data_IF_810022987142
#
_entry.id   IF_810022987142
#
_cell.length_a   1.000
_cell.length_b   1.000
_cell.length_c   1.000
_cell.angle_alpha   90.00
_cell.angle_beta   90.00
_cell.angle_gamma   90.00
#
_symmetry.space_group_name_H-M   'P 1'
#
loop_
_entity.id
_entity.type
_entity.pdbx_description
1 polymer ?
#
# COMPACT_ATOMS: atom_id res chain seq x y z
N UNK A 1 -0.47 -21.99 -7.59
CA UNK A 1 0.18 -20.54 -7.71
C UNK A 1 -0.44 -19.52 -6.50
N UNK A 2 -1.78 -18.21 -6.85
CA UNK A 2 -2.21 -18.09 -5.74
C UNK A 2 -1.85 -19.11 -4.58
N UNK A 3 -2.47 -19.94 -3.93
CA UNK A 3 -2.77 -20.86 -3.15
C UNK A 3 -1.84 -20.92 -2.40
N UNK A 4 -0.27 -20.86 -2.79
CA UNK A 4 1.15 -21.07 -2.69
C UNK A 4 1.56 -19.40 -2.05
N UNK A 5 0.95 -18.39 -1.95
CA UNK A 5 1.30 -17.28 -1.29
C UNK A 5 0.79 -16.97 -0.72
N UNK A 6 2.00 -16.77 -0.27
CA UNK A 6 1.35 -15.68 2.07
C UNK A 6 0.27 -14.53 1.46
N UNK A 7 0.49 -13.84 0.93
CA UNK A 7 -0.19 -12.77 0.02
C UNK A 7 -0.01 -12.18 -1.11
N UNK A 8 -1.13 -11.79 -1.75
CA UNK A 8 -1.47 -11.07 -3.29
C UNK A 8 -0.62 -9.18 -3.17
N UNK A 9 0.56 -9.40 -3.65
CA UNK A 9 0.41 -7.60 -4.37
C UNK A 9 -0.37 -7.17 -5.51
N UNK A 10 -1.25 -6.38 -4.68
CA UNK A 10 -1.07 -5.80 -6.32
C UNK A 10 -0.53 -3.87 -5.96
N UNK A 11 -0.12 -3.95 -7.42
CA UNK A 11 0.70 -2.72 -7.71
C UNK A 11 0.29 -1.85 -8.76
N UNK A 12 -0.87 -1.20 -8.55
CA UNK A 12 -0.87 -0.04 -9.37
C UNK A 12 0.66 0.98 -9.84
N UNK A 13 0.21 0.88 -11.48
CA UNK A 13 1.92 1.62 -11.56
C UNK A 13 1.42 3.07 -11.86
N UNK A 14 -0.08 3.53 -11.86
CA UNK A 14 -0.40 4.49 -12.41
C UNK A 14 0.20 5.96 -11.60
N UNK A 15 0.35 7.25 -12.37
CA UNK A 15 1.23 8.23 -11.38
C UNK A 15 0.43 9.12 -10.66
N UNK A 16 -1.36 9.12 -11.12
CA UNK A 16 -2.04 9.74 -10.28
C UNK A 16 -2.89 9.01 -9.27
N UNK A 17 -3.44 9.52 -8.15
CA UNK A 17 -4.09 8.34 -7.12
C UNK A 17 -5.45 8.01 -7.77
N UNK A 18 -6.09 8.94 -7.99
CA UNK A 18 -7.38 8.41 -8.58
C UNK A 18 -7.53 7.23 -9.50
N UNK A 19 -6.36 7.28 -10.59
CA UNK A 19 -6.21 6.11 -11.61
C UNK A 19 -5.64 4.93 -10.96
N UNK A 20 -4.44 5.06 -9.98
CA UNK A 20 -4.42 4.12 -9.40
C UNK A 20 -5.47 3.09 -8.11
N UNK A 21 -6.36 3.67 -7.92
CA UNK A 21 -7.50 3.54 -6.72
C UNK A 21 -8.49 2.93 -7.75
N UNK A 22 -8.70 3.13 -9.19
CA UNK A 22 -9.18 2.78 -10.39
C UNK A 22 -8.55 1.12 -10.24
N UNK A 23 -7.28 1.31 -10.72
CA UNK A 23 -6.61 0.36 -10.79
C UNK A 23 -6.92 -0.67 -10.14
N UNK A 24 -6.55 -0.42 -8.66
CA UNK A 24 -7.07 -1.25 -7.58
C UNK A 24 -8.12 -2.05 -7.51
N UNK A 25 -9.40 -1.04 -7.46
CA UNK A 25 -10.89 -1.65 -7.50
C UNK A 25 -10.96 -2.93 -8.83
N UNK A 26 -10.34 -2.49 -10.05
CA UNK A 26 -10.76 -3.78 -11.09
C UNK A 26 -9.92 -4.71 -10.02
N UNK A 27 -8.36 -4.85 -10.32
CA UNK A 27 -7.52 -6.21 -9.69
C UNK A 27 -8.39 -6.77 -8.49
N UNK A 28 -9.03 -5.90 -7.40
CA UNK A 28 -10.20 -6.56 -6.57
C UNK A 28 -11.04 -7.00 -6.78
N UNK A 29 -11.53 -6.59 -8.35
CA UNK A 29 -12.88 -7.36 -9.00
C UNK A 29 -12.53 -8.87 -9.53
N UNK A 30 -11.47 -8.82 -10.09
CA UNK A 30 -10.54 -10.11 -10.32
C UNK A 30 -10.65 -11.26 -9.68
N UNK A 31 -10.22 -10.77 -8.82
CA UNK A 31 -9.70 -11.51 -7.64
C UNK A 31 -10.80 -11.83 -6.86
N UNK A 32 -11.86 -11.12 -6.41
CA UNK A 32 -13.08 -11.51 -6.15
C UNK A 32 -14.49 -12.91 -6.92
N UNK A 33 -13.94 -12.23 -8.32
CA UNK A 33 -14.75 -13.47 -9.18
C UNK A 33 -14.02 -14.59 -8.84
N UNK A 34 -12.30 -14.70 -9.05
CA UNK A 34 -12.08 -15.67 -9.17
C UNK A 34 -12.14 -16.56 -7.38
N UNK A 35 -12.42 -16.09 -6.51
CA UNK A 35 -13.10 -16.27 -4.95
C UNK A 35 -11.39 -16.66 -4.23
N UNK A 36 -10.49 -16.15 -4.90
CA UNK A 36 -9.00 -15.86 -3.85
C UNK A 36 -9.13 -15.17 -2.84
N UNK A 37 -9.33 -16.33 -2.22
CA UNK A 37 -9.02 -16.21 0.03
C UNK A 37 -7.94 -15.79 0.05
N UNK A 38 -6.86 -14.91 -0.43
CA UNK A 38 -5.81 -14.74 0.25
C UNK A 38 -5.36 -12.88 0.88
N UNK A 39 -5.12 -12.88 1.85
CA UNK A 39 -4.30 -11.54 1.92
C UNK A 39 -3.77 -10.67 1.07
N UNK A 40 -4.32 -9.17 1.48
CA UNK A 40 -4.09 -8.67 -0.18
C UNK A 40 -2.96 -7.74 0.35
N UNK A 41 -1.94 -6.91 0.02
CA UNK A 41 -0.90 -6.27 0.28
C UNK A 41 -0.95 -5.10 -0.94
N UNK A 42 -1.41 -3.84 -0.75
CA UNK A 42 -1.37 -2.53 -1.30
C UNK A 42 0.21 -1.78 -1.30
N UNK A 43 0.92 -1.91 -2.87
CA UNK A 43 2.15 -1.44 -2.97
C UNK A 43 1.67 0.19 -4.06
N UNK A 44 2.36 1.02 -3.38
CA UNK A 44 2.80 2.25 -4.06
C UNK A 44 3.79 3.12 -4.23
N UNK A 45 4.11 3.44 -5.20
CA UNK A 45 5.29 4.74 -5.58
C UNK A 45 5.11 5.93 -5.78
N UNK A 46 6.64 6.70 -5.40
CA UNK A 46 6.91 8.02 -5.51
C UNK A 46 4.99 8.69 -5.43
N UNK A 47 4.80 9.92 -5.61
CA UNK A 47 3.58 10.68 -4.98
C UNK A 47 2.33 9.39 -4.66
N UNK A 48 2.49 8.01 -5.06
CA UNK A 48 1.00 7.48 -4.68
C UNK A 48 1.31 6.61 -3.36
N UNK A 49 2.89 6.54 -3.20
CA UNK A 49 3.29 5.87 -2.05
C UNK A 49 2.78 5.56 -0.57
N UNK A 50 2.36 7.32 -0.16
CA UNK A 50 1.69 7.35 0.94
C UNK A 50 0.47 7.49 1.07
N UNK A 51 -0.17 7.71 -0.17
CA UNK A 51 -1.73 7.91 -0.01
C UNK A 51 -2.22 6.07 -0.23
N UNK A 52 -1.28 5.04 -0.75
CA UNK A 52 -1.70 3.86 -1.00
C UNK A 52 -1.28 3.13 0.25
N UNK A 53 -0.23 3.61 1.22
CA UNK A 53 -0.21 2.79 2.64
C UNK A 53 -1.28 3.04 3.48
N UNK A 54 -1.68 4.74 3.29
CA UNK A 54 -2.83 5.11 4.05
C UNK A 54 -4.27 3.96 3.80
N UNK A 55 -4.63 3.98 2.43
CA UNK A 55 -5.70 3.27 1.82
C UNK A 55 -5.57 1.70 2.06
N UNK A 56 -4.26 1.12 1.97
CA UNK A 56 -4.10 -0.25 2.71
C UNK A 56 -4.44 -0.14 4.23
N UNK A 57 -4.18 0.63 5.10
CA UNK A 57 -4.89 0.92 6.12
C UNK A 57 -6.01 0.55 6.08
N UNK A 58 -7.14 1.60 5.77
CA UNK A 58 -8.17 1.71 5.42
C UNK A 58 -8.76 0.23 5.18
N UNK A 59 -8.33 -0.19 4.22
CA UNK A 59 -8.96 -1.65 3.46
C UNK A 59 -9.03 -2.72 4.85
N UNK A 60 -8.14 -3.02 5.61
CA UNK A 60 -7.25 -3.82 6.25
C UNK A 60 -6.10 -4.36 5.50
N UNK A 61 -5.77 -4.15 4.66
CA UNK A 61 -4.59 -4.61 3.79
C UNK A 61 -2.72 -4.79 4.42
N UNK A 62 -1.96 -5.34 3.69
CA UNK A 62 -0.84 -5.30 4.16
C UNK A 62 -0.30 -4.07 3.13
N UNK A 63 1.00 -3.30 3.44
CA UNK A 63 1.51 -2.23 3.06
C UNK A 63 2.86 -2.78 2.62
N UNK A 64 3.39 -2.19 2.19
CA UNK A 64 5.27 -1.69 1.52
C UNK A 64 5.51 -0.67 1.74
N UNK A 65 6.79 -0.32 2.55
CA UNK A 65 7.45 0.98 2.71
C UNK A 65 8.75 1.37 2.42
N UNK A 66 9.61 1.72 1.72
CA UNK A 66 11.04 1.76 1.90
C UNK A 66 11.40 2.71 0.49
N UNK A 67 12.67 2.38 0.46
CA UNK A 67 13.52 3.86 -0.35
C UNK A 67 13.35 3.85 -1.83
N UNK A 68 12.92 2.48 -2.12
CA UNK A 68 12.69 1.69 -3.71
C UNK A 68 11.59 2.53 -3.61
N UNK A 69 10.56 2.34 -3.43
CA UNK A 69 9.33 3.02 -3.08
C UNK A 69 8.64 4.61 -3.09
N UNK A 70 9.88 5.56 -2.21
CA UNK A 70 9.53 6.58 -2.12
C UNK A 70 11.35 6.91 -1.41
N UNK A 71 11.08 8.53 -1.94
CA UNK A 71 12.37 8.78 -0.88
C UNK A 71 11.85 9.97 -0.30
N UNK A 72 10.71 10.70 -0.05
CA UNK A 72 10.06 11.26 1.10
C UNK A 72 9.22 10.93 1.74
N UNK A 73 9.13 11.33 2.65
CA UNK A 73 8.20 11.17 4.16
C UNK A 73 6.95 11.81 3.68
N UNK A 74 5.71 11.38 4.52
CA UNK A 74 4.21 11.95 4.84
C UNK A 74 4.26 13.29 4.29
N UNK A 75 5.05 13.83 5.16
CA UNK A 75 5.30 15.62 4.79
C UNK A 75 5.54 16.11 4.17
N UNK A 76 6.18 15.55 3.42
CA UNK A 76 7.41 15.65 1.69
C UNK A 76 8.63 15.65 2.36
N UNK A 77 9.44 15.73 3.66
CA UNK A 77 10.84 15.86 3.70
C UNK A 77 11.24 14.67 3.10
N UNK A 78 12.64 14.39 2.59
CA UNK A 78 13.81 13.52 2.21
C UNK A 78 13.78 12.83 3.01
N UNK A 79 13.66 11.16 3.34
CA UNK A 79 13.39 10.51 4.54
C UNK A 79 15.69 10.37 4.42
N UNK A 80 15.65 9.85 5.53
CA UNK A 80 16.92 9.97 5.82
C UNK A 80 17.44 7.92 5.94
N UNK A 81 16.70 7.22 5.78
CA UNK A 81 17.03 5.54 5.57
C UNK A 81 15.65 5.03 5.55
N UNK A 82 15.50 3.89 5.51
CA UNK A 82 13.93 2.89 5.45
C UNK A 82 13.58 2.99 6.67
N UNK A 83 14.64 3.09 7.53
CA UNK A 83 13.22 2.80 9.48
C UNK A 83 12.46 3.85 9.46
N UNK A 84 13.31 5.10 8.94
CA UNK A 84 12.17 6.61 8.84
C UNK A 84 11.20 6.26 8.27
N UNK A 85 11.50 6.02 7.25
CA UNK A 85 9.95 5.51 6.41
C UNK A 85 9.20 4.32 6.78
N UNK A 86 9.71 3.45 7.15
CA UNK A 86 8.71 2.27 7.92
C UNK A 86 7.98 3.11 9.60
N UNK A 87 8.99 3.60 9.98
CA UNK A 87 8.46 4.35 11.90
C UNK A 87 7.02 5.22 11.19
N UNK A 88 7.31 5.83 10.00
CA UNK A 88 6.34 7.48 9.56
C UNK A 88 4.92 5.60 8.96
N UNK A 89 5.22 5.42 8.47
CA UNK A 89 4.40 4.49 7.95
C UNK A 89 3.88 3.75 9.14
N UNK A 90 3.99 2.88 9.67
CA UNK A 90 3.49 2.56 11.11
C UNK A 90 3.11 3.48 12.13
N UNK A 91 3.26 4.96 12.39
CA UNK A 91 2.55 6.10 12.80
C UNK A 91 1.29 6.27 11.98
N UNK A 92 1.22 6.32 10.63
CA UNK A 92 0.18 6.45 10.04
C UNK A 92 -0.90 5.50 10.00
N UNK A 93 -0.88 3.95 9.94
CA UNK A 93 -0.95 3.01 9.95
C UNK A 93 -2.55 2.98 11.69
N UNK A 94 -1.08 3.27 12.50
CA UNK A 94 -1.75 3.47 13.67
C UNK A 94 -2.75 3.97 14.27
N UNK A 95 -2.68 5.62 13.25
CA UNK A 95 -3.97 6.50 13.49
C UNK A 95 -4.88 5.83 13.03
N UNK A 96 -4.79 5.33 11.57
CA UNK A 96 -6.19 5.18 10.90
C UNK A 96 -6.68 4.29 11.24
N UNK A 97 -6.30 3.06 11.60
CA UNK A 97 -6.73 1.71 12.73
C UNK A 97 -7.27 2.34 13.57
N UNK A 98 -6.55 3.61 14.54
CA UNK A 98 -7.66 3.75 15.84
C UNK A 98 -6.74 2.54 16.77
N UNK A 99 -5.43 2.52 16.48
CA UNK A 99 -4.73 1.68 17.31
C UNK A 99 -3.41 2.86 17.80
N UNK A 100 -4.07 3.70 19.09
CA UNK A 100 -2.68 3.98 19.48
C UNK A 100 -2.78 3.81 21.08
#
# INVERSE_FOLDING_TARGET
LANDCLRLMMEPRDRDLDDALSNVAEMEAVLDVAEVDRPRLLHGFRATAWPLIEEAARRGYATRAGLEDTFELADGRTARDNAEIVAEAAIRIATITGRG
#
